data_IF_953665257901
#
_entry.id   IF_953665257901
#
_cell.length_a   1.000
_cell.length_b   1.000
_cell.length_c   1.000
_cell.angle_alpha   90.00
_cell.angle_beta   90.00
_cell.angle_gamma   90.00
#
_symmetry.space_group_name_H-M   'P 1'
#
loop_
_entity.id
_entity.type
_entity.pdbx_description
1 polymer ?
#
# COMPACT_ATOMS: atom_id res chain seq x y z
N UNK A 1 2.05 -49.34 -44.58
CA UNK A 1 2.81 -48.55 -43.73
C UNK A 1 2.14 -47.08 -43.90
N UNK A 2 0.76 -46.93 -43.21
CA UNK A 2 0.14 -45.53 -43.33
C UNK A 2 0.02 -44.82 -42.35
N UNK A 3 1.01 -43.53 -42.15
CA UNK A 3 0.89 -42.78 -41.56
C UNK A 3 -0.06 -41.91 -40.31
N UNK A 4 -0.51 -42.33 -39.26
CA UNK A 4 -1.42 -41.64 -38.45
C UNK A 4 -0.89 -40.31 -38.43
N UNK A 5 -1.62 -39.13 -39.08
CA UNK A 5 -1.27 -37.71 -38.37
C UNK A 5 -2.31 -38.31 -37.22
N UNK A 6 -1.50 -37.22 -35.90
CA UNK A 6 -2.40 -37.20 -35.29
C UNK A 6 -2.81 -35.75 -35.12
N UNK A 7 -4.20 -35.75 -35.17
CA UNK A 7 -5.38 -34.47 -35.42
C UNK A 7 -4.91 -33.76 -34.11
N UNK A 8 -4.45 -32.74 -33.94
CA UNK A 8 -4.15 -31.44 -32.53
C UNK A 8 -5.42 -31.04 -32.74
N UNK A 9 -6.26 -31.62 -32.12
CA UNK A 9 -7.17 -30.72 -31.38
C UNK A 9 -6.93 -29.70 -30.98
N UNK A 10 -8.08 -28.56 -31.57
CA UNK A 10 -7.31 -26.94 -30.77
C UNK A 10 -7.78 -27.35 -28.93
N UNK A 11 -7.10 -26.73 -28.51
CA UNK A 11 -7.11 -26.75 -26.66
C UNK A 11 -8.18 -25.43 -26.81
N UNK A 12 -9.47 -25.84 -26.39
CA UNK A 12 -10.94 -25.23 -25.96
C UNK A 12 -10.36 -24.80 -24.79
N UNK A 13 -9.68 -23.40 -24.72
CA UNK A 13 -9.27 -22.61 -23.20
C UNK A 13 -10.61 -22.40 -22.09
N UNK A 14 -11.03 -23.87 -21.74
CA UNK A 14 -12.41 -23.79 -20.54
C UNK A 14 -12.16 -22.43 -19.73
N UNK A 15 -13.32 -21.66 -20.71
CA UNK A 15 -13.77 -20.21 -19.61
C UNK A 15 -14.24 -20.68 -18.24
N UNK A 16 -13.92 -19.59 -17.53
CA UNK A 16 -13.70 -20.04 -15.90
C UNK A 16 -14.90 -18.78 -15.95
N UNK A 17 -16.07 -18.73 -14.89
CA UNK A 17 -16.31 -17.90 -14.75
C UNK A 17 -17.03 -18.36 -12.91
N UNK A 18 -17.29 -17.13 -12.57
CA UNK A 18 -17.58 -16.67 -11.16
C UNK A 18 -19.14 -16.05 -11.21
N UNK A 19 -19.98 -16.49 -10.03
CA UNK A 19 -21.39 -15.97 -10.25
C UNK A 19 -21.36 -15.33 -8.92
N UNK A 20 -21.93 -14.05 -8.77
CA UNK A 20 -22.29 -13.03 -7.55
C UNK A 20 -24.18 -13.06 -7.60
N UNK A 21 -24.54 -12.70 -6.37
CA UNK A 21 -25.97 -13.08 -6.46
C UNK A 21 -26.39 -11.85 -6.67
N UNK A 22 -25.50 -10.39 -6.20
CA UNK A 22 -26.48 -9.24 -5.96
C UNK A 22 -25.58 -8.88 -8.15
N UNK A 23 -24.50 -9.50 -8.12
CA UNK A 23 -24.05 -8.09 -9.39
C UNK A 23 -23.81 -8.90 -10.90
N UNK A 24 -24.43 -10.37 -10.65
CA UNK A 24 -24.23 -10.96 -11.81
C UNK A 24 -23.27 -12.11 -12.17
N UNK A 25 -22.89 -12.37 -13.26
CA UNK A 25 -21.52 -13.47 -13.77
C UNK A 25 -20.64 -12.90 -14.55
N UNK A 26 -19.24 -13.12 -13.66
CA UNK A 26 -17.77 -12.69 -14.48
C UNK A 26 -17.33 -13.85 -15.29
N UNK A 27 -17.20 -13.65 -16.22
CA UNK A 27 -16.10 -14.55 -17.29
C UNK A 27 -14.61 -13.53 -16.87
N UNK A 28 -13.64 -15.04 -16.31
CA UNK A 28 -11.90 -14.37 -16.40
C UNK A 28 -11.44 -13.85 -17.48
N UNK A 29 -10.73 -12.73 -17.74
CA UNK A 29 -9.78 -12.42 -18.61
C UNK A 29 -8.48 -13.14 -18.70
N UNK A 30 -8.08 -13.25 -19.87
CA UNK A 30 -6.25 -14.03 -19.67
C UNK A 30 -5.47 -13.02 -19.58
N UNK A 31 -5.91 -12.50 -18.88
CA UNK A 31 -4.75 -11.37 -17.88
C UNK A 31 -4.46 -12.09 -16.31
N UNK A 32 -2.94 -12.04 -16.21
CA UNK A 32 -2.69 -12.89 -14.78
C UNK A 32 -2.05 -11.21 -14.79
N UNK A 33 -2.57 -11.40 -13.08
CA UNK A 33 -1.83 -10.72 -11.73
C UNK A 33 -1.70 -11.67 -10.68
N UNK A 34 -0.89 -11.83 -9.99
CA UNK A 34 -0.61 -12.52 -8.82
C UNK A 34 -0.19 -11.78 -7.82
N UNK A 35 -1.07 -10.86 -6.67
CA UNK A 35 -0.14 -10.81 -5.42
C UNK A 35 -0.24 -11.38 -4.37
N UNK A 36 0.50 -10.64 -3.24
CA UNK A 36 0.84 -11.60 -2.03
C UNK A 36 0.14 -12.27 -1.35
N UNK A 37 -1.14 -11.52 -1.14
CA UNK A 37 -2.04 -11.94 -0.08
C UNK A 37 -3.28 -12.72 -1.21
N UNK A 38 -3.47 -13.27 -2.07
CA UNK A 38 -4.00 -14.38 -2.79
C UNK A 38 -3.96 -13.78 -4.09
N UNK A 39 -4.93 -14.42 -5.11
CA UNK A 39 -4.81 -14.30 -6.40
C UNK A 39 -5.38 -13.47 -6.89
N UNK A 40 -5.79 -12.08 -7.53
CA UNK A 40 -6.32 -11.10 -8.25
C UNK A 40 -6.42 -11.71 -9.80
N UNK A 41 -7.54 -11.70 -10.12
CA UNK A 41 -7.71 -11.77 -11.80
C UNK A 41 -8.53 -10.74 -12.58
N UNK A 42 -8.10 -10.36 -13.48
CA UNK A 42 -9.20 -9.24 -13.85
C UNK A 42 -10.52 -10.52 -14.55
N UNK A 43 -11.71 -9.65 -14.52
CA UNK A 43 -12.95 -10.19 -14.68
C UNK A 43 -13.71 -9.41 -15.53
N UNK A 44 -14.20 -9.98 -16.75
CA UNK A 44 -15.47 -9.00 -17.52
C UNK A 44 -16.82 -9.40 -16.82
N UNK A 45 -17.47 -8.42 -17.07
CA UNK A 45 -19.30 -9.10 -16.65
C UNK A 45 -19.57 -9.17 -17.59
N UNK A 46 -20.52 -10.07 -17.96
CA UNK A 46 -20.91 -10.80 -19.55
C UNK A 46 -22.01 -9.63 -19.11
N UNK A 47 -23.20 -9.91 -19.04
CA UNK A 47 -24.51 -9.61 -18.45
C UNK A 47 -25.05 -7.77 -18.98
N UNK A 48 -23.59 -7.08 -18.91
CA UNK A 48 -23.85 -5.80 -19.40
C UNK A 48 -22.89 -5.16 -20.69
N UNK A 49 -23.63 -5.02 -21.73
CA UNK A 49 -23.51 -5.41 -22.93
C UNK A 49 -22.32 -3.39 -23.96
N UNK A 50 -23.08 -2.83 -22.50
CA UNK A 50 -22.54 -1.34 -22.17
C UNK A 50 -21.37 -0.96 -22.14
N UNK A 51 -20.53 -0.32 -22.73
CA UNK A 51 -19.06 0.16 -22.98
C UNK A 51 -18.21 -0.64 -22.42
N UNK A 52 -17.07 -0.92 -23.59
CA UNK A 52 -15.97 -1.87 -23.21
C UNK A 52 -15.14 -1.69 -21.74
N UNK A 53 -14.84 -0.24 -21.14
CA UNK A 53 -14.09 0.04 -20.31
C UNK A 53 -14.78 -0.58 -18.43
N UNK A 54 -16.26 -0.16 -18.76
CA UNK A 54 -17.11 -0.43 -17.64
C UNK A 54 -17.73 -1.64 -17.42
N UNK A 55 -17.25 -2.29 -17.65
CA UNK A 55 -17.31 -4.30 -17.36
C UNK A 55 -15.84 -4.99 -17.10
N UNK A 56 -15.29 -4.03 -16.75
CA UNK A 56 -13.61 -4.54 -16.32
C UNK A 56 -13.71 -4.35 -14.58
N UNK A 57 -13.73 -5.76 -14.25
CA UNK A 57 -13.13 -5.66 -12.92
C UNK A 57 -12.17 -6.76 -12.49
N UNK A 58 -11.47 -6.26 -10.90
CA UNK A 58 -10.81 -6.77 -10.18
C UNK A 58 -11.17 -8.09 -9.07
N UNK A 59 -11.09 -9.14 -9.33
CA UNK A 59 -11.42 -10.47 -8.56
C UNK A 59 -10.26 -10.70 -7.89
N UNK A 60 -10.46 -10.51 -6.07
CA UNK A 60 -9.50 -11.42 -5.48
C UNK A 60 -10.15 -12.63 -4.65
N UNK A 61 -9.39 -13.32 -4.91
CA UNK A 61 -9.33 -14.73 -4.78
C UNK A 61 -9.00 -15.42 -3.01
N UNK A 62 -9.31 -15.15 -1.98
CA UNK A 62 -8.44 -15.65 -0.91
C UNK A 62 -9.09 -17.03 -0.72
N UNK A 63 -7.53 -17.88 -0.53
CA UNK A 63 -7.90 -19.19 -0.20
C UNK A 63 -8.06 -19.71 1.14
N UNK A 64 -9.18 -19.67 2.34
CA UNK A 64 -9.01 -20.69 3.35
C UNK A 64 -7.99 -21.55 3.50
N UNK A 65 -6.82 -21.40 5.09
CA UNK A 65 -6.03 -22.79 5.20
C UNK A 65 -7.15 -23.76 5.36
N UNK A 66 -6.40 -25.36 5.18
CA UNK A 66 -6.77 -26.38 5.45
C UNK A 66 -6.36 -26.67 6.28
N UNK A 67 -5.50 -26.16 7.45
CA UNK A 67 -4.88 -26.58 8.33
C UNK A 67 -5.79 -26.31 10.01
N UNK A 68 -6.93 -25.71 9.69
CA UNK A 68 -8.02 -25.18 10.53
C UNK A 68 -9.07 -24.96 10.20
N UNK A 69 -10.05 -25.87 10.51
CA UNK A 69 -11.50 -25.32 10.63
C UNK A 69 -12.35 -23.94 10.44
N UNK A 70 -11.47 -23.11 10.91
CA UNK A 70 -11.40 -21.95 11.41
C UNK A 70 -11.01 -20.87 9.93
N UNK A 71 -12.00 -19.65 9.82
CA UNK A 71 -11.62 -19.16 8.84
C UNK A 71 -10.20 -18.14 9.15
N UNK A 72 -9.50 -17.89 8.31
CA UNK A 72 -8.43 -16.97 9.11
C UNK A 72 -8.65 -15.24 9.12
N UNK A 73 -9.09 -15.07 11.01
CA UNK A 73 -8.73 -13.64 11.14
C UNK A 73 -8.50 -12.55 10.49
N UNK A 74 -7.62 -12.75 9.30
CA UNK A 74 -7.13 -11.71 8.66
C UNK A 74 -7.92 -11.42 8.07
N UNK A 75 -8.78 -12.39 7.04
CA UNK A 75 -9.76 -12.36 5.72
C UNK A 75 -11.12 -11.90 6.21
N UNK A 76 -11.39 -12.06 7.70
CA UNK A 76 -12.91 -11.51 7.99
C UNK A 76 -12.40 -10.23 8.61
N UNK A 77 -11.41 -9.99 9.22
CA UNK A 77 -11.06 -8.89 9.25
C UNK A 77 -10.72 -7.80 8.27
N UNK A 78 -10.64 -8.14 6.41
CA UNK A 78 -10.54 -7.31 5.37
C UNK A 78 -11.71 -7.36 5.19
N UNK A 79 -12.87 -8.27 4.96
CA UNK A 79 -13.60 -8.21 4.94
C UNK A 79 -14.76 -7.28 5.96
N UNK A 80 -14.32 -7.38 7.10
CA UNK A 80 -14.83 -6.44 7.93
C UNK A 80 -14.60 -4.54 7.87
N UNK A 81 -13.48 -4.56 7.59
CA UNK A 81 -12.45 -3.42 7.57
C UNK A 81 -13.54 -2.83 6.04
N UNK A 82 -13.67 -3.50 4.70
CA UNK A 82 -13.69 -3.31 3.63
C UNK A 82 -15.45 -3.10 3.38
N UNK A 83 -16.54 -3.15 4.95
CA UNK A 83 -17.71 -2.96 5.07
C UNK A 83 -17.57 -1.61 6.04
N UNK A 84 -16.52 -1.05 6.55
CA UNK A 84 -16.40 0.13 7.20
C UNK A 84 -16.15 0.87 6.06
N UNK A 85 -14.99 0.80 5.68
CA UNK A 85 -14.63 1.62 4.36
C UNK A 85 -15.81 1.89 3.34
N UNK A 86 -16.45 1.06 2.98
CA UNK A 86 -17.89 1.58 2.25
C UNK A 86 -18.38 2.28 2.72
N UNK A 87 -18.82 2.89 3.51
CA UNK A 87 -19.44 3.51 4.21
C UNK A 87 -18.79 4.88 4.00
N UNK A 88 -17.12 5.54 4.19
CA UNK A 88 -16.93 6.16 4.10
C UNK A 88 -16.60 6.95 3.10
N UNK A 89 -17.08 8.48 2.57
CA UNK A 89 -17.64 8.93 1.50
C UNK A 89 -16.11 9.15 0.46
N UNK A 90 -15.37 8.40 0.07
CA UNK A 90 -13.66 9.54 0.08
C UNK A 90 -13.88 8.14 -1.74
N UNK A 91 -13.25 9.28 -2.57
CA UNK A 91 -12.75 8.20 -3.95
C UNK A 91 -11.48 7.61 -4.04
N UNK A 92 -10.79 8.04 -3.17
CA UNK A 92 -9.60 7.50 -3.23
C UNK A 92 -9.65 6.15 -2.19
N UNK A 93 -10.63 5.56 -1.97
CA UNK A 93 -10.57 4.45 -1.13
C UNK A 93 -11.48 3.61 -1.69
N UNK A 94 -10.60 2.13 -1.99
CA UNK A 94 -11.30 0.91 -2.96
C UNK A 94 -12.55 0.04 -2.17
N UNK A 95 -13.28 0.47 -3.05
CA UNK A 95 -14.75 -0.07 -2.46
C UNK A 95 -15.44 -1.42 -3.40
N UNK A 96 -15.57 -2.56 -2.45
CA UNK A 96 -15.85 -3.50 -2.72
C UNK A 96 -17.33 -3.86 -3.87
N UNK A 97 -17.39 -3.91 -4.70
CA UNK A 97 -18.60 -3.97 -5.18
C UNK A 97 -19.57 -5.21 -5.03
N UNK A 98 -18.94 -6.54 -4.58
CA UNK A 98 -19.54 -7.67 -4.12
C UNK A 98 -19.15 -8.45 -2.93
N UNK A 99 -19.14 -9.57 -2.31
CA UNK A 99 -18.12 -10.60 -1.70
C UNK A 99 -19.00 -11.69 -2.03
N UNK A 100 -18.93 -12.82 -1.57
CA UNK A 100 -18.83 -14.17 -1.85
C UNK A 100 -18.02 -15.07 -1.34
N UNK A 101 -18.74 -15.92 -0.25
CA UNK A 101 -18.19 -16.99 0.63
C UNK A 101 -18.11 -17.90 -0.12
N UNK A 102 -17.56 -18.79 -1.08
CA UNK A 102 -17.48 -19.72 -2.25
C UNK A 102 -17.14 -21.21 -1.01
N UNK A 103 -18.35 -21.93 -0.47
CA UNK A 103 -18.31 -23.07 0.25
C UNK A 103 -17.65 -24.22 -0.36
N UNK A 104 -18.18 -24.58 -1.68
CA UNK A 104 -17.11 -25.80 -2.13
C UNK A 104 -15.68 -25.78 -2.00
N UNK A 105 -15.17 -24.20 -2.76
CA UNK A 105 -13.61 -24.12 -2.63
C UNK A 105 -13.11 -23.73 -1.31
N UNK A 106 -13.94 -23.71 -0.22
CA UNK A 106 -13.65 -22.94 0.95
C UNK A 106 -12.76 -21.26 0.47
N UNK A 107 -13.16 -20.32 -0.31
CA UNK A 107 -12.44 -19.62 -0.62
C UNK A 107 -13.49 -18.41 -0.32
N UNK A 108 -12.80 -17.02 -0.32
CA UNK A 108 -13.51 -16.01 -0.31
C UNK A 108 -13.40 -14.93 -1.57
N UNK A 109 -14.76 -14.71 -1.95
CA UNK A 109 -14.39 -14.06 -3.41
C UNK A 109 -14.56 -12.72 -3.46
N UNK A 110 -13.62 -11.46 -3.85
CA UNK A 110 -14.05 -10.08 -3.36
C UNK A 110 -13.83 -9.18 -4.85
N UNK A 111 -14.68 -8.58 -4.99
CA UNK A 111 -15.28 -8.34 -6.77
C UNK A 111 -15.06 -6.28 -6.28
N UNK A 112 -14.15 -5.57 -6.93
CA UNK A 112 -13.49 -4.53 -6.73
C UNK A 112 -13.36 -3.54 -8.02
N UNK A 113 -13.34 -2.79 -8.78
CA UNK A 113 -13.07 -1.96 -9.54
C UNK A 113 -11.84 -2.27 -10.05
N UNK A 114 -11.86 -2.24 -11.13
CA UNK A 114 -9.83 -2.84 -11.81
C UNK A 114 -9.48 -1.13 -11.76
N UNK A 115 -7.98 -1.55 -11.71
CA UNK A 115 -7.06 -0.26 -12.25
C UNK A 115 -5.84 -0.84 -12.98
N UNK A 116 -5.25 -0.54 -13.76
CA UNK A 116 -4.66 -1.51 -14.64
C UNK A 116 -3.20 -1.25 -14.10
N UNK A 117 -2.51 -0.16 -13.29
CA UNK A 117 -1.24 -0.53 -12.82
C UNK A 117 -1.09 -0.04 -11.29
N UNK A 118 -0.22 -0.25 -10.51
CA UNK A 118 0.14 0.20 -9.31
C UNK A 118 0.85 1.71 -9.73
N UNK A 119 1.42 2.55 -8.47
CA UNK A 119 2.36 3.32 -8.50
C UNK A 119 3.74 3.06 -8.46
N UNK A 120 4.55 1.47 -7.91
CA UNK A 120 5.31 1.39 -8.60
C UNK A 120 5.62 1.30 -9.53
N UNK A 121 5.08 0.22 -10.38
CA UNK A 121 5.17 0.34 -12.19
C UNK A 121 5.24 1.44 -12.86
N UNK A 122 3.84 2.08 -12.33
CA UNK A 122 3.78 3.41 -13.24
C UNK A 122 4.73 3.78 -13.11
N UNK A 123 5.33 4.64 -11.66
CA UNK A 123 6.84 5.70 -11.61
C UNK A 123 7.59 5.10 -11.94
N UNK A 124 8.21 3.32 -12.08
CA UNK A 124 9.25 3.21 -12.45
C UNK A 124 9.60 3.22 -14.08
N UNK A 125 8.10 2.98 -14.68
CA UNK A 125 7.73 3.47 -16.36
C UNK A 125 8.47 4.71 -16.76
N UNK A 126 7.82 5.68 -16.11
CA UNK A 126 7.65 7.07 -16.49
C UNK A 126 8.94 7.72 -15.69
N UNK A 127 9.48 7.61 -14.67
CA UNK A 127 10.54 8.63 -14.50
C UNK A 127 11.60 8.60 -15.30
N UNK A 128 11.86 7.86 -16.27
CA UNK A 128 12.93 7.94 -17.14
C UNK A 128 12.70 9.05 -18.12
N UNK A 129 11.46 9.05 -18.44
CA UNK A 129 10.64 9.59 -19.64
C UNK A 129 10.42 11.49 -19.19
N UNK A 130 11.41 11.88 -19.19
CA UNK A 130 11.84 13.81 -18.64
C UNK A 130 10.41 14.38 -18.78
N UNK A 131 9.04 13.94 -19.02
CA UNK A 131 8.31 15.34 -19.37
C UNK A 131 7.02 14.51 -18.62
N UNK A 132 6.82 13.37 -18.46
CA UNK A 132 5.25 13.01 -17.90
C UNK A 132 5.02 13.08 -15.86
N UNK A 133 6.38 13.08 -15.10
CA UNK A 133 6.12 13.31 -14.38
C UNK A 133 6.94 14.76 -13.56
N UNK A 134 6.04 15.37 -13.68
CA UNK A 134 6.31 17.14 -12.98
C UNK A 134 5.95 17.00 -11.68
N UNK A 135 5.97 18.18 -11.11
CA UNK A 135 6.21 18.70 -9.77
C UNK A 135 4.16 18.42 -9.61
N UNK A 136 3.85 19.50 -10.26
CA UNK A 136 2.23 19.58 -10.25
C UNK A 136 1.63 18.13 -9.69
N UNK A 137 1.81 17.20 -11.25
CA UNK A 137 1.27 16.11 -11.32
C UNK A 137 1.85 14.80 -9.77
N UNK A 138 2.94 15.06 -9.38
CA UNK A 138 3.26 14.49 -8.25
C UNK A 138 2.39 15.28 -6.74
N UNK A 139 2.31 16.41 -6.69
CA UNK A 139 1.09 16.94 -5.69
C UNK A 139 0.10 16.75 -5.91
N UNK A 140 -0.16 16.61 -7.00
CA UNK A 140 -1.66 16.13 -6.84
C UNK A 140 -2.16 14.06 -6.70
N UNK A 141 -0.92 13.36 -6.94
CA UNK A 141 -1.27 12.32 -6.72
C UNK A 141 -0.73 11.98 -4.77
N UNK A 142 0.05 12.78 -4.54
CA UNK A 142 0.44 12.85 -3.00
C UNK A 142 -0.35 13.64 -2.02
N UNK A 143 -1.22 14.60 -2.58
CA UNK A 143 -2.92 14.97 -2.29
C UNK A 143 -3.91 13.80 -1.82
N UNK A 144 -4.44 13.06 -3.30
CA UNK A 144 -5.04 11.99 -3.35
C UNK A 144 -5.10 11.32 -1.92
N UNK A 145 -3.80 10.45 -2.10
CA UNK A 145 -3.46 9.50 -1.32
C UNK A 145 -3.75 10.37 0.37
N UNK A 146 -2.79 11.33 0.65
CA UNK A 146 -3.19 12.39 2.39
C UNK A 146 -4.47 12.40 2.64
N UNK A 147 -5.55 12.53 1.42
CA UNK A 147 -7.05 12.63 1.30
C UNK A 147 -7.94 11.07 1.70
N UNK A 148 -7.31 10.23 1.20
CA UNK A 148 -7.82 8.71 1.31
C UNK A 148 -7.22 8.52 2.86
N UNK A 149 -5.77 8.78 3.30
CA UNK A 149 -5.47 8.41 4.83
C UNK A 149 -6.26 9.35 5.71
N UNK A 150 -6.64 11.15 5.43
CA UNK A 150 -7.39 11.33 6.31
C UNK A 150 -8.81 10.83 6.65
N UNK A 151 -9.21 10.56 5.73
CA UNK A 151 -10.75 10.00 5.94
C UNK A 151 -10.77 8.10 6.69
N UNK A 152 -9.45 7.62 6.08
CA UNK A 152 -9.06 6.80 7.09
C UNK A 152 -9.15 6.92 8.66
N UNK A 153 -8.06 7.57 8.88
CA UNK A 153 -7.58 8.07 10.42
C UNK A 153 -8.71 8.68 10.91
N UNK A 154 -9.39 9.84 10.17
CA UNK A 154 -10.98 10.26 10.79
C UNK A 154 -11.94 8.93 11.31
N UNK A 155 -12.16 7.97 10.81
CA UNK A 155 -13.39 6.77 10.76
C UNK A 155 -11.93 6.20 12.02
N UNK A 156 -10.93 6.68 12.82
CA UNK A 156 -10.25 5.62 13.63
C UNK A 156 -9.77 4.46 12.88
N UNK A 157 -9.47 4.44 11.31
CA UNK A 157 -8.74 3.34 10.67
C UNK A 157 -7.31 3.56 10.63
N UNK A 158 -6.72 2.52 10.68
CA UNK A 158 -5.18 2.63 10.38
C UNK A 158 -4.81 1.37 9.14
N UNK A 159 -4.49 1.62 8.01
CA UNK A 159 -4.09 1.15 7.01
C UNK A 159 -2.93 -0.14 7.07
N UNK A 160 -1.91 0.35 7.77
CA UNK A 160 -0.72 -0.17 8.34
C UNK A 160 0.35 -1.00 6.83
N UNK A 161 -0.38 -1.17 6.31
CA UNK A 161 0.40 -1.35 4.67
C UNK A 161 0.90 -0.58 3.63
N UNK A 162 0.96 0.69 4.05
CA UNK A 162 1.39 1.71 2.81
C UNK A 162 2.29 1.53 2.26
N UNK A 163 2.03 1.33 0.87
CA UNK A 163 3.37 1.42 -0.13
C UNK A 163 2.97 1.14 -1.43
N UNK A 164 3.76 1.98 -2.82
CA UNK A 164 3.77 1.81 -3.77
C UNK A 164 2.73 1.01 -4.44
N UNK A 165 2.56 -0.53 -4.06
CA UNK A 165 2.10 -1.39 -4.68
C UNK A 165 0.33 -1.51 -4.30
N UNK A 166 0.34 -1.07 -2.88
CA UNK A 166 -1.05 -1.03 -2.31
C UNK A 166 -2.12 0.57 -2.98
N UNK A 167 -0.94 1.45 -3.92
CA UNK A 167 -1.96 2.26 -4.30
C UNK A 167 -1.70 2.09 -5.90
N UNK A 168 -3.23 1.94 -6.44
CA UNK A 168 -3.78 1.66 -7.47
C UNK A 168 -3.93 2.85 -8.46
N UNK A 169 -3.25 2.84 -9.48
CA UNK A 169 -3.34 4.32 -10.02
C UNK A 169 -4.25 4.26 -11.65
N UNK A 170 -5.29 4.97 -12.08
CA UNK A 170 -5.94 4.79 -13.24
C UNK A 170 -5.52 6.15 -13.90
N UNK A 171 -4.52 5.54 -14.61
CA UNK A 171 -3.75 7.13 -15.68
C UNK A 171 -4.50 7.69 -16.76
N UNK A 172 -6.03 7.16 -17.76
CA UNK A 172 -6.76 8.34 -17.96
C UNK A 172 -7.81 8.93 -16.95
N UNK A 173 -8.16 8.32 -15.62
CA UNK A 173 -9.33 9.29 -15.07
C UNK A 173 -8.12 10.47 -13.87
N UNK A 174 -6.98 9.81 -14.27
CA UNK A 174 -5.79 10.78 -13.40
C UNK A 174 -6.03 10.31 -11.89
N UNK A 175 -6.67 9.33 -11.03
CA UNK A 175 -7.34 9.00 -10.01
C UNK A 175 -6.49 7.35 -9.44
N UNK A 176 -6.09 7.90 -8.23
CA UNK A 176 -5.62 6.45 -7.40
C UNK A 176 -7.03 6.20 -6.36
N UNK A 177 -6.55 4.69 -6.00
CA UNK A 177 -7.26 4.13 -4.83
C UNK A 177 -6.25 3.53 -4.14
N UNK A 178 -6.39 3.71 -2.57
CA UNK A 178 -5.69 2.94 -1.78
C UNK A 178 -6.62 1.47 -1.44
N UNK A 179 -5.88 0.68 -1.85
CA UNK A 179 -6.09 -0.95 -1.51
C UNK A 179 -5.26 -1.71 -0.60
N UNK A 180 -5.95 -3.03 -0.29
CA UNK A 180 -5.09 -4.26 0.59
C UNK A 180 -5.51 -3.76 1.94
N UNK A 181 -6.52 -3.82 2.35
CA UNK A 181 -6.90 -3.46 3.49
C UNK A 181 -6.82 -4.66 5.15
N UNK A 182 -6.25 -5.45 4.45
CA UNK A 182 -6.05 -7.15 5.06
C UNK A 182 -5.30 -7.17 6.23
N UNK A 183 -4.32 -5.77 6.62
CA UNK A 183 -3.63 -5.38 7.65
C UNK A 183 -4.19 -4.17 8.07
N UNK A 184 -5.70 -3.66 8.27
CA UNK A 184 -6.20 -2.29 8.41
C UNK A 184 -6.77 -2.89 10.47
N UNK A 185 -6.59 -1.63 10.80
CA UNK A 185 -6.88 -1.91 12.02
C UNK A 185 -7.68 -0.89 12.76
N UNK A 186 -8.93 -1.21 13.06
CA UNK A 186 -9.34 0.19 13.67
C UNK A 186 -8.90 0.18 15.36
N UNK A 187 -8.91 1.83 15.28
CA UNK A 187 -8.09 2.42 16.68
C UNK A 187 -9.18 1.95 17.78
N UNK A 188 -8.85 0.81 18.54
CA UNK A 188 -9.34 0.47 19.75
C UNK A 188 -8.62 0.63 20.71
N UNK A 189 -8.67 1.06 21.92
CA UNK A 189 -7.96 1.04 22.96
C UNK A 189 -7.74 -0.60 23.80
N UNK A 190 -8.23 -1.11 22.97
CA UNK A 190 -7.95 -2.88 23.44
C UNK A 190 -6.34 -3.54 22.35
N UNK A 191 -5.93 -3.03 22.97
CA UNK A 191 -3.76 -3.35 23.00
C UNK A 191 -3.65 -4.56 22.29
N UNK A 192 -4.14 -5.93 21.99
CA UNK A 192 -3.52 -7.01 21.27
C UNK A 192 -3.36 -7.39 19.99
N UNK A 193 -3.67 -6.77 19.06
CA UNK A 193 -3.46 -6.97 17.39
C UNK A 193 -1.93 -6.52 17.12
N UNK A 194 -1.36 -7.65 17.72
CA UNK A 194 0.08 -7.75 16.91
C UNK A 194 0.21 -7.36 16.03
N UNK A 195 0.83 -6.79 15.17
CA UNK A 195 1.25 -6.81 14.18
C UNK A 195 2.26 -7.93 13.24
N UNK A 196 1.35 -8.17 12.68
CA UNK A 196 1.99 -9.92 11.69
C UNK A 196 2.95 -9.50 11.51
N UNK A 197 4.40 -8.71 11.77
CA UNK A 197 5.53 -8.25 10.43
C UNK A 197 6.09 -9.19 9.65
N UNK A 198 5.34 -9.94 8.90
CA UNK A 198 5.58 -11.46 8.76
C UNK A 198 5.91 -10.91 6.75
N UNK A 199 7.05 -10.86 6.38
CA UNK A 199 7.57 -10.51 4.97
C UNK A 199 7.40 -9.61 4.27
N UNK A 200 8.44 -8.54 3.98
CA UNK A 200 9.00 -7.90 2.65
C UNK A 200 8.60 -6.40 3.12
N UNK A 201 7.89 -5.90 3.82
CA UNK A 201 7.65 -4.47 3.98
C UNK A 201 8.28 -3.48 4.91
N UNK A 202 9.02 -4.01 5.81
CA UNK A 202 10.06 -3.54 6.70
C UNK A 202 10.23 -1.87 6.27
N UNK A 203 10.51 -1.88 5.46
CA UNK A 203 11.19 -0.92 4.66
C UNK A 203 10.21 0.51 4.85
N UNK A 204 8.83 0.33 4.69
CA UNK A 204 8.00 1.36 5.48
C UNK A 204 7.41 1.74 6.73
N UNK A 205 8.30 0.98 7.46
CA UNK A 205 7.69 0.99 9.20
C UNK A 205 8.43 2.06 9.90
N UNK A 206 8.00 2.65 10.55
CA UNK A 206 8.43 3.40 11.39
C UNK A 206 9.70 3.12 12.68
N UNK A 207 10.28 3.46 12.89
CA UNK A 207 11.39 2.72 13.99
C UNK A 207 10.76 2.60 14.86
N UNK A 208 10.18 3.07 16.00
CA UNK A 208 9.38 2.56 17.31
C UNK A 208 8.44 1.03 16.86
N UNK A 209 8.19 1.15 15.80
CA UNK A 209 7.29 -0.18 15.06
C UNK A 209 8.20 -1.04 15.18
N UNK A 210 9.36 -0.95 14.46
CA UNK A 210 10.41 -1.99 14.18
C UNK A 210 10.92 -1.96 15.43
N UNK A 211 10.88 -1.43 16.54
CA UNK A 211 11.57 -1.59 18.06
C UNK A 211 10.62 -2.52 18.79
N UNK A 212 9.48 -2.72 18.30
CA UNK A 212 8.34 -3.09 18.75
C UNK A 212 7.38 -2.36 19.62
N UNK A 213 7.25 -1.22 19.49
CA UNK A 213 6.06 -0.72 19.84
C UNK A 213 4.87 -1.50 19.07
N UNK A 214 3.77 -1.40 20.45
CA UNK A 214 3.02 -2.26 20.38
C UNK A 214 1.46 -1.39 19.71
N UNK A 215 1.78 0.01 20.15
CA UNK A 215 0.57 0.98 19.66
C UNK A 215 0.66 1.63 18.85
N UNK A 216 -0.21 1.17 17.71
CA UNK A 216 -0.29 1.29 16.42
C UNK A 216 -1.45 2.99 16.24
N UNK A 217 -0.12 3.67 15.81
CA UNK A 217 -0.78 5.34 15.79
C UNK A 217 -1.38 5.41 14.02
N UNK A 218 -2.16 6.25 13.75
CA UNK A 218 -2.22 7.09 12.38
C UNK A 218 -0.82 7.47 11.90
N UNK A 219 -0.02 7.72 12.73
CA UNK A 219 1.45 7.98 12.46
C UNK A 219 2.12 7.53 11.82
N UNK A 220 1.80 5.97 11.91
CA UNK A 220 2.52 4.90 10.84
C UNK A 220 2.00 5.16 9.56
N UNK A 221 0.92 5.72 9.21
CA UNK A 221 0.91 5.35 7.25
C UNK A 221 1.46 6.95 7.41
N UNK A 222 1.65 7.71 7.73
CA UNK A 222 2.66 9.06 7.63
C UNK A 222 3.72 8.52 7.21
N UNK A 223 4.16 8.11 8.24
CA UNK A 223 5.72 8.00 7.92
C UNK A 223 5.93 6.72 6.42
N UNK A 224 5.24 5.88 6.18
CA UNK A 224 5.08 4.60 5.11
C UNK A 224 4.44 5.45 3.98
N UNK A 225 4.04 6.69 4.18
CA UNK A 225 3.48 7.77 2.88
C UNK A 225 4.81 8.83 2.51
N UNK A 226 5.26 8.70 3.47
CA UNK A 226 6.45 9.87 3.53
C UNK A 226 7.79 8.60 2.69
N UNK A 227 7.80 7.80 2.90
CA UNK A 227 8.70 6.73 2.67
C UNK A 227 8.52 6.38 1.02
N UNK A 228 7.24 5.89 0.80
CA UNK A 228 6.55 6.46 -0.57
C UNK A 228 7.17 7.36 -1.32
N UNK A 229 6.66 8.56 -1.00
CA UNK A 229 6.66 9.74 -1.71
C UNK A 229 7.92 9.70 -1.95
N UNK A 230 9.11 9.70 -1.34
CA UNK A 230 10.41 9.86 -1.79
C UNK A 230 10.90 8.36 -2.80
N UNK A 231 10.68 7.47 -2.56
CA UNK A 231 10.36 6.29 -3.46
C UNK A 231 10.45 6.94 -4.87
N UNK A 232 8.62 7.56 -4.76
CA UNK A 232 8.19 7.97 -6.26
C UNK A 232 9.61 8.99 -7.02
N UNK A 233 9.70 9.56 -5.82
CA UNK A 233 10.29 10.48 -6.66
C UNK A 233 12.15 10.34 -6.88
N UNK A 234 13.04 9.60 -6.23
CA UNK A 234 14.01 9.01 -6.32
C UNK A 234 13.76 7.78 -7.29
N UNK A 235 12.85 6.95 -7.11
CA UNK A 235 12.89 5.55 -8.10
C UNK A 235 13.79 4.35 -7.17
N UNK A 236 14.17 4.67 -5.35
CA UNK A 236 14.82 3.84 -4.97
C UNK A 236 14.03 3.79 -3.49
N UNK A 237 13.56 2.72 -3.01
CA UNK A 237 13.57 2.40 -1.71
C UNK A 237 14.47 3.07 -0.67
N UNK A 238 13.77 4.00 0.30
CA UNK A 238 15.20 4.84 1.04
C UNK A 238 15.50 3.75 2.06
N UNK A 239 14.88 3.14 2.94
CA UNK A 239 15.27 2.23 3.83
C UNK A 239 15.08 0.86 3.50
N UNK A 240 15.94 0.54 2.28
CA UNK A 240 16.13 -0.78 1.73
C UNK A 240 16.83 -2.04 3.02
N UNK A 241 16.27 -3.41 3.11
CA UNK A 241 16.65 -3.90 4.36
C UNK A 241 15.76 -5.32 3.92
N UNK A 242 16.94 -6.32 4.62
CA UNK A 242 16.27 -8.12 4.35
C UNK A 242 15.79 -8.07 5.74
N UNK A 243 15.88 -7.67 6.48
CA UNK A 243 15.49 -7.67 7.93
C UNK A 243 14.81 -6.02 8.53
N UNK A 244 14.53 -6.07 9.80
CA UNK A 244 14.15 -5.41 10.70
C UNK A 244 15.16 -4.48 11.12
N UNK A 245 16.26 -4.85 11.44
CA UNK A 245 17.23 -4.69 12.12
C UNK A 245 18.43 -3.75 10.80
N UNK A 246 18.04 -4.12 9.38
CA UNK A 246 18.86 -3.86 8.32
C UNK A 246 18.49 -2.59 7.92
N UNK A 247 17.25 -2.38 7.98
CA UNK A 247 15.89 -1.70 8.19
C UNK A 247 16.64 -0.24 9.25
N UNK A 248 16.56 -0.28 10.65
CA UNK A 248 17.08 0.27 11.72
C UNK A 248 18.26 1.03 11.29
N UNK A 249 19.01 0.45 10.76
CA UNK A 249 20.62 0.95 10.28
C UNK A 249 20.42 1.74 9.20
N UNK A 250 19.69 1.76 8.45
CA UNK A 250 19.65 2.91 7.25
C UNK A 250 18.86 3.96 8.16
N UNK A 251 18.12 3.66 8.88
CA UNK A 251 17.12 5.21 9.16
C UNK A 251 18.43 5.65 10.38
N UNK A 252 19.05 4.96 11.31
CA UNK A 252 20.14 5.60 11.49
C UNK A 252 21.22 6.46 10.72
N UNK A 253 21.47 5.67 9.62
CA UNK A 253 22.54 6.08 8.32
C UNK A 253 22.04 7.58 8.27
N UNK A 254 20.32 7.84 7.53
CA UNK A 254 20.06 9.15 7.72
C UNK A 254 19.71 10.41 8.57
N UNK A 255 19.57 9.63 9.96
CA UNK A 255 18.96 10.80 10.95
C UNK A 255 19.75 10.88 11.67
N UNK A 256 20.61 10.07 12.20
CA UNK A 256 21.57 9.60 13.21
C UNK A 256 21.38 8.88 14.40
N UNK A 257 22.16 9.27 15.55
CA UNK A 257 21.57 7.61 16.46
C UNK A 257 19.97 7.56 17.14
N UNK A 258 19.35 6.49 16.61
CA UNK A 258 18.18 6.58 17.38
C UNK A 258 17.52 7.06 18.84
N UNK A 259 18.61 6.68 19.55
CA UNK A 259 18.22 6.29 21.17
C UNK A 259 18.41 8.33 21.44
N UNK A 260 18.88 8.93 20.39
CA UNK A 260 18.64 10.29 20.67
C UNK A 260 17.63 11.18 20.42
N UNK A 261 17.24 10.29 19.09
CA UNK A 261 15.51 10.81 18.43
C UNK A 261 14.69 10.44 19.27
N UNK A 262 14.70 9.23 19.71
CA UNK A 262 13.32 8.37 19.69
C UNK A 262 12.92 8.61 21.22
N UNK A 263 12.07 8.78 21.30
CA UNK A 263 11.77 8.62 23.05
C UNK A 263 11.34 7.17 23.38
N UNK A 264 11.59 6.95 24.87
CA UNK A 264 11.48 5.76 24.75
C UNK A 264 12.73 4.63 24.09
N UNK A 265 13.12 4.34 23.95
CA UNK A 265 14.28 3.97 22.87
C UNK A 265 14.77 2.95 23.23
N UNK A 266 15.60 3.12 24.75
CA UNK A 266 16.62 2.02 25.62
C UNK A 266 15.19 1.07 26.10
N UNK A 267 13.79 1.09 26.30
CA UNK A 267 12.92 0.19 26.42
C UNK A 267 12.54 -0.60 25.39
N UNK A 268 12.12 0.15 24.34
CA UNK A 268 12.16 -0.81 23.06
C UNK A 268 13.43 -1.47 22.62
N UNK A 269 14.22 -0.97 22.48
CA UNK A 269 15.61 -1.68 22.01
C UNK A 269 15.72 -3.08 23.07
N UNK A 270 15.31 -2.80 24.61
CA UNK A 270 15.77 -3.67 25.53
C UNK A 270 14.32 -5.10 25.27
N UNK A 271 13.09 -4.73 24.93
CA UNK A 271 12.14 -6.17 24.36
C UNK A 271 12.62 -6.37 23.43
N UNK A 272 13.02 -6.02 22.41
CA UNK A 272 13.63 -6.86 20.87
C UNK A 272 15.30 -7.42 20.98
N UNK A 273 15.36 -7.27 22.13
CA UNK A 273 17.14 -8.07 22.07
C UNK A 273 17.78 -7.25 20.72
N UNK A 274 17.81 -5.73 20.63
CA UNK A 274 18.39 -4.94 19.72
C UNK A 274 20.06 -4.06 19.60
N UNK A 275 20.44 -5.22 19.55
CA UNK A 275 22.01 -4.18 19.54
C UNK A 275 22.29 -3.63 18.63
N UNK A 276 21.45 -2.01 18.37
CA UNK A 276 21.52 -1.40 17.18
C UNK A 276 23.62 -0.68 17.58
N UNK A 277 23.94 -0.50 16.34
CA UNK A 277 25.35 -0.13 16.45
C UNK A 277 25.91 1.58 17.61
N UNK A 278 26.68 1.07 17.84
CA UNK A 278 27.22 2.20 18.29
C UNK A 278 27.84 3.40 17.23
N UNK A 279 26.92 3.91 16.62
CA UNK A 279 27.55 5.02 15.79
C UNK A 279 27.05 6.41 16.13
N UNK A 280 28.13 7.06 16.67
CA UNK A 280 27.85 8.50 17.26
C UNK A 280 27.83 8.94 16.44
N UNK A 281 27.91 8.90 14.94
CA UNK A 281 28.03 10.08 13.96
C UNK A 281 26.69 10.64 13.34
N UNK A 282 26.46 12.05 13.19
CA UNK A 282 25.73 12.37 12.80
C UNK A 282 25.30 11.96 11.87
N UNK A 283 23.90 12.16 11.54
CA UNK A 283 23.30 11.04 10.12
C UNK A 283 23.34 12.15 9.02
N UNK A 284 23.67 11.22 7.95
CA UNK A 284 23.46 12.13 6.13
C UNK A 284 22.99 12.60 5.65
N UNK A 285 21.66 13.45 6.21
CA UNK A 285 20.61 14.11 6.51
C UNK A 285 19.64 13.52 5.40
N UNK A 286 18.65 13.91 5.53
CA UNK A 286 17.56 13.04 4.38
C UNK A 286 17.28 14.32 3.67
N UNK A 287 17.13 15.54 3.72
CA UNK A 287 17.08 16.09 2.62
C UNK A 287 18.68 16.10 1.46
N UNK A 288 19.39 15.78 1.71
CA UNK A 288 20.90 15.61 1.29
C UNK A 288 20.40 14.13 0.37
N UNK A 289 20.24 13.35 1.57
CA UNK A 289 19.69 11.80 0.58
C UNK A 289 18.49 12.49 -0.90
N UNK A 290 17.63 12.72 -0.38
CA UNK A 290 16.46 13.03 -1.99
C UNK A 290 17.06 14.10 -2.67
N UNK A 291 17.82 15.22 -2.31
CA UNK A 291 18.67 16.15 -3.11
C UNK A 291 19.52 15.24 -4.42
N UNK A 292 20.32 14.54 -3.74
CA UNK A 292 21.03 13.67 -4.64
C UNK A 292 20.62 12.50 -4.98
N UNK A 293 19.47 11.57 -5.48
CA UNK A 293 18.91 11.00 -5.97
C UNK A 293 17.82 11.45 -6.63
N UNK A 294 17.12 12.43 -6.27
CA UNK A 294 15.28 13.09 -7.26
C UNK A 294 15.70 12.80 -8.16
N UNK A 295 14.73 12.08 -9.20
CA UNK A 295 14.66 12.31 -10.95
C UNK A 295 13.30 13.17 -10.90
N UNK A 296 12.49 13.72 -9.86
CA UNK A 296 11.05 14.71 -9.81
C UNK A 296 12.14 16.34 -9.39
N UNK A 297 12.10 17.27 -10.18
CA UNK A 297 12.68 18.59 -9.72
C UNK A 297 11.48 19.20 -8.89
N UNK A 298 11.51 19.56 -7.67
CA UNK A 298 10.98 20.56 -7.04
C UNK A 298 11.25 21.48 -7.01
N UNK A 299 10.48 23.13 -7.25
CA UNK A 299 10.72 24.55 -7.52
C UNK A 299 10.86 25.08 -6.25
N UNK A 300 10.58 24.45 -5.25
CA UNK A 300 11.53 25.26 -4.04
C UNK A 300 11.46 24.24 -2.49
N UNK A 301 12.00 24.13 -1.35
CA UNK A 301 12.38 23.75 -0.50
C UNK A 301 10.98 23.02 0.17
N UNK A 302 9.91 23.84 -0.14
CA UNK A 302 8.50 22.61 0.49
C UNK A 302 8.16 21.20 0.76
N UNK A 303 8.47 20.64 -0.71
CA UNK A 303 8.67 19.68 -0.57
C UNK A 303 9.90 18.57 0.50
N UNK A 304 10.16 19.03 0.66
CA UNK A 304 11.35 18.61 1.33
C UNK A 304 11.00 18.75 2.99
N UNK A 305 10.20 19.66 3.07
CA UNK A 305 10.02 20.47 4.75
C UNK A 305 8.66 19.32 4.80
N UNK A 306 7.82 19.05 4.04
CA UNK A 306 6.76 18.75 4.52
C UNK A 306 7.13 16.87 4.31
N UNK A 307 8.35 16.38 3.69
CA UNK A 307 8.99 14.59 3.84
C UNK A 307 9.33 15.04 4.97
N UNK A 308 10.15 15.78 5.61
CA UNK A 308 11.11 16.14 6.97
C UNK A 308 10.13 15.87 8.05
N UNK A 309 8.75 16.62 8.14
CA UNK A 309 7.31 16.43 9.06
C UNK A 309 6.78 14.91 9.10
N UNK A 310 7.15 14.28 7.83
CA UNK A 310 6.41 13.27 7.38
C UNK A 310 7.35 12.09 7.96
N UNK A 311 8.36 12.21 7.99
CA UNK A 311 9.82 11.05 8.17
C UNK A 311 9.95 11.57 9.92
N UNK A 312 9.22 12.36 10.78
CA UNK A 312 9.42 12.71 11.87
C UNK A 312 10.06 11.27 13.02
N UNK A 313 10.98 11.77 13.82
CA UNK A 313 11.85 10.15 14.16
C UNK A 313 10.18 9.83 15.69
N UNK A 314 9.86 10.96 16.05
CA UNK A 314 9.16 10.96 17.41
C UNK A 314 7.65 10.91 16.95
N UNK A 315 7.17 10.12 16.70
CA UNK A 315 5.64 9.65 16.09
C UNK A 315 4.79 10.55 16.70
N UNK A 316 4.69 11.09 18.34
CA UNK A 316 3.92 12.15 18.63
C UNK A 316 4.20 13.47 17.82
N UNK A 317 5.39 14.04 17.68
CA UNK A 317 5.66 15.38 16.60
C UNK A 317 5.68 14.71 15.13
N UNK A 318 5.19 13.96 14.62
CA UNK A 318 4.66 13.91 13.69
C UNK A 318 3.84 14.33 13.03
N UNK A 319 3.73 14.88 11.49
CA UNK A 319 2.69 15.47 10.89
C UNK A 319 1.40 14.63 10.82
N UNK A 320 0.13 14.92 11.05
CA UNK A 320 -0.90 14.04 10.76
C UNK A 320 -1.27 13.87 9.36
N UNK A 321 -2.22 13.66 8.89
CA UNK A 321 -2.52 13.77 7.23
C UNK A 321 -3.48 14.77 7.38
N UNK A 322 -4.31 15.48 8.04
CA UNK A 322 -5.21 16.80 7.78
C UNK A 322 -4.03 18.13 7.73
N UNK A 323 -3.24 17.85 8.56
CA UNK A 323 -2.41 19.08 8.64
C UNK A 323 -1.14 19.15 7.28
N UNK A 324 -0.86 17.87 6.77
CA UNK A 324 -0.29 17.75 6.02
C UNK A 324 -1.02 17.85 4.95
N UNK A 325 -2.29 17.98 4.65
CA UNK A 325 -2.40 18.23 3.16
C UNK A 325 -2.96 19.41 3.13
N UNK A 326 -2.83 20.18 4.21
CA UNK A 326 -2.92 22.28 4.97
C UNK A 326 -1.09 22.70 4.23
N UNK A 327 -0.32 21.61 4.43
CA UNK A 327 1.19 22.06 4.23
C UNK A 327 1.26 23.35 2.97
N UNK A 328 2.34 24.24 3.37
CA UNK A 328 2.63 25.49 1.90
C UNK A 328 2.52 24.71 0.57
N UNK A 329 3.53 23.50 1.00
CA UNK A 329 3.68 22.41 -0.62
C UNK A 329 2.47 21.99 -1.64
N UNK A 330 1.38 21.93 -0.90
CA UNK A 330 0.70 21.88 -1.68
C UNK A 330 -0.44 23.28 -1.80
N UNK A 331 -0.53 24.99 -1.08
CA UNK A 331 -1.09 25.84 -1.65
C UNK A 331 0.04 26.36 -2.09
N UNK A 332 1.05 26.27 -2.34
CA UNK A 332 2.31 27.46 -3.05
C UNK A 332 1.93 26.98 -4.57
N UNK A 333 1.81 27.91 -5.67
CA UNK A 333 1.01 28.32 -6.80
C UNK A 333 2.50 27.74 -7.41
N UNK A 334 2.92 26.85 -8.25
CA UNK A 334 4.00 26.58 -8.99
C UNK A 334 3.77 27.49 -10.48
#
# INVERSE_FOLDING_TARGET
MSELKALSFPFIEQKEYFNFRKTGIYEKTNDRGEGTFGKVIKVKNIKNNNEENSNIFALKICKKWERSNEILSTEIMELSNLKEIKRINNPYLMKYVDCKINDKNKEIWILMKYYPIDLRAYFNDNLNKSNIINESFFKNIAFQILSGLNSLHKNKIIHSDIKPENILYDPQRNIIQITDFGLSNTFSFDIHHKCNLSGGTYAYLPPDILLGNLFLFTSLDIWSLGCVLIELCTGEIIFKGNNYLDVLEKIEDIFGPLKRLLPGYDILALKKNANLTKKECPGKGLINYIKKYQKIKFSNDDFYDLVSKMLCIDPVKRINAEDAMKHRWFISSS
#
